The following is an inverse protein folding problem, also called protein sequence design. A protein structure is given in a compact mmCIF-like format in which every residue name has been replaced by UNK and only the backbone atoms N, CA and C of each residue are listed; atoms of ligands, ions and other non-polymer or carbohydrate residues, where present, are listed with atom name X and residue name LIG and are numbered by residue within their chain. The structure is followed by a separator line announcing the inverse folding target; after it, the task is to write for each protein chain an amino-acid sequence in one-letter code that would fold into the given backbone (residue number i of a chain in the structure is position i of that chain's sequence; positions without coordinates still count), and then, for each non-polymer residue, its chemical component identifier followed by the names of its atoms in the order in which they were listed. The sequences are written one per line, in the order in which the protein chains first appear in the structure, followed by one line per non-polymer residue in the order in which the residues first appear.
data_IF_296314544994
#
_entry.id   IF_296314544994
#
_cell.length_a   1.000
_cell.length_b   1.000
_cell.length_c   1.000
_cell.angle_alpha   90.00
_cell.angle_beta   90.00
_cell.angle_gamma   90.00
#
_symmetry.space_group_name_H-M   'P 1'
#
loop_
_entity.id
_entity.type
_entity.pdbx_description
1 polymer ?
#
# COMPACT_ATOMS: atom_id res chain seq x y z
N UNK A 1 -4.81 4.25 -18.95
CA UNK A 1 -5.39 2.88 -18.97
C UNK A 1 -5.32 1.40 -17.78
N UNK A 2 -6.05 1.31 -16.75
CA UNK A 2 -5.65 0.22 -15.79
C UNK A 2 -5.01 -1.36 -16.00
N UNK A 3 -4.00 -1.39 -15.78
CA UNK A 3 -3.13 -2.52 -15.82
C UNK A 3 -4.11 -3.94 -15.90
N UNK A 4 -4.03 -5.08 -16.84
CA UNK A 4 -4.31 -6.12 -17.09
C UNK A 4 -4.43 -6.91 -15.70
N UNK A 5 -3.38 -6.85 -15.49
CA UNK A 5 -3.49 -7.20 -13.69
C UNK A 5 -2.70 -6.63 -13.12
N UNK A 6 -2.92 -6.26 -11.76
CA UNK A 6 -1.91 -5.61 -10.59
C UNK A 6 -2.60 -6.07 -9.28
N UNK A 7 -1.44 -5.57 -8.14
CA UNK A 7 -1.59 -5.89 -6.59
C UNK A 7 -0.95 -4.55 -5.94
N UNK A 8 -1.69 -4.57 -4.94
CA UNK A 8 -1.70 -3.60 -4.29
C UNK A 8 -1.72 -4.07 -2.73
N UNK A 9 -0.91 -3.65 -2.27
CA UNK A 9 -1.09 -3.75 -0.12
C UNK A 9 -0.81 -2.49 0.10
N UNK A 10 -1.71 -2.03 0.95
CA UNK A 10 -1.65 -1.28 2.07
C UNK A 10 -1.51 -1.74 3.70
N UNK A 11 -0.48 -1.50 4.18
CA UNK A 11 0.05 -1.65 5.74
C UNK A 11 0.18 -0.52 6.55
N UNK A 12 -0.33 -0.25 7.38
CA UNK A 12 -0.41 0.52 8.88
C UNK A 12 0.09 -0.19 9.58
N UNK A 13 1.11 0.58 10.13
CA UNK A 13 2.19 -0.13 11.20
C UNK A 13 3.35 -0.72 10.81
N UNK A 14 4.27 -0.11 10.12
CA UNK A 14 4.88 -0.98 9.59
C UNK A 14 6.60 -0.58 10.58
N UNK A 15 6.68 0.62 11.13
CA UNK A 15 7.75 0.79 11.90
C UNK A 15 7.71 0.41 13.41
N UNK A 16 9.12 -0.19 13.55
CA UNK A 16 8.91 -0.57 14.95
C UNK A 16 10.10 0.08 15.46
N UNK A 17 10.76 -0.34 16.84
CA UNK A 17 11.42 -0.28 17.70
C UNK A 17 12.42 -1.05 18.20
N UNK A 18 13.00 -1.35 19.64
CA UNK A 18 13.65 -2.77 19.83
C UNK A 18 12.24 -3.77 19.86
N UNK A 19 10.57 -3.96 19.67
CA UNK A 19 9.67 -4.40 19.30
C UNK A 19 9.32 -4.32 18.01
N UNK A 20 9.35 -5.47 17.44
CA UNK A 20 8.59 -5.49 15.74
C UNK A 20 7.72 -4.69 15.45
N UNK A 21 7.19 -4.01 14.14
CA UNK A 21 6.34 -3.53 13.76
C UNK A 21 4.82 -4.40 14.63
N UNK A 22 3.67 -3.64 14.88
CA UNK A 22 2.62 -4.59 14.96
C UNK A 22 1.26 -4.01 14.04
N UNK A 23 0.98 -4.43 12.78
CA UNK A 23 0.30 -3.72 12.19
C UNK A 23 -0.81 -3.26 12.53
N UNK A 24 -1.57 -2.21 12.50
CA UNK A 24 -3.29 -1.80 12.92
C UNK A 24 -4.22 -2.10 11.75
N UNK A 25 -3.41 -2.20 10.74
CA UNK A 25 -4.73 -2.79 9.39
C UNK A 25 -3.74 -3.07 8.42
N UNK A 26 -4.03 -4.46 7.58
CA UNK A 26 -3.77 -4.74 5.92
C UNK A 26 -4.73 -4.76 5.14
N UNK A 27 -4.63 -4.30 3.81
CA UNK A 27 -5.36 -3.92 2.74
C UNK A 27 -4.69 -4.99 1.70
N UNK A 28 -5.10 -5.80 0.45
CA UNK A 28 -4.84 -6.39 -1.00
C UNK A 28 -6.11 -5.85 -1.22
N UNK A 29 -5.82 -5.26 -2.72
CA UNK A 29 -6.07 -5.40 -3.93
C UNK A 29 -5.51 -6.45 -4.88
N UNK A 30 -6.55 -6.96 -5.44
CA UNK A 30 -5.57 -8.00 -6.71
C UNK A 30 -6.97 -8.17 -7.81
N UNK A 31 -6.44 -7.84 -9.15
CA UNK A 31 -6.85 -7.79 -10.13
C UNK A 31 -6.00 -9.11 -11.14
N UNK A 32 -7.24 -10.14 -11.40
CA UNK A 32 -5.83 -10.72 -11.94
C UNK A 32 -7.05 -11.15 -13.40
N UNK A 33 -5.91 -11.84 -14.07
CA UNK A 33 -6.52 -12.11 -15.87
C UNK A 33 -7.61 -12.98 -16.18
N UNK A 34 -8.50 -14.04 -14.87
CA UNK A 34 -9.13 -14.75 -14.68
C UNK A 34 -10.51 -13.94 -14.58
N UNK A 35 -10.32 -12.59 -13.89
CA UNK A 35 -11.46 -11.83 -13.72
C UNK A 35 -11.44 -10.75 -13.87
N UNK A 36 -11.59 -10.49 -15.21
CA UNK A 36 -10.69 -9.19 -15.29
C UNK A 36 -11.81 -7.40 -15.33
N UNK A 37 -13.22 -8.03 -15.11
CA UNK A 37 -13.75 -6.92 -14.26
C UNK A 37 -14.25 -6.73 -13.03
N UNK A 38 -13.42 -7.45 -11.72
CA UNK A 38 -13.49 -7.63 -10.75
C UNK A 38 -12.17 -7.56 -10.23
N UNK A 39 -12.14 -6.55 -8.93
CA UNK A 39 -10.88 -6.69 -7.84
C UNK A 39 -10.85 -7.31 -6.93
N UNK A 40 -10.67 -8.06 -6.23
CA UNK A 40 -10.33 -8.53 -5.16
C UNK A 40 -9.45 -7.59 -4.27
N UNK A 41 -10.97 -7.46 -3.00
CA UNK A 41 -10.24 -6.80 -2.03
C UNK A 41 -10.30 -8.06 -0.73
N UNK A 42 -8.85 -7.82 -0.17
CA UNK A 42 -9.27 -8.69 1.38
C UNK A 42 -9.01 -7.38 2.28
N UNK A 43 -9.38 -7.50 3.29
CA UNK A 43 -8.74 -6.53 4.33
C UNK A 43 -8.89 -6.70 5.86
N UNK A 44 -7.82 -6.72 6.49
CA UNK A 44 -7.79 -7.15 8.15
C UNK A 44 -7.51 -6.00 8.82
N UNK A 45 -8.21 -5.73 9.87
CA UNK A 45 -7.80 -4.83 10.27
C UNK A 45 -8.06 -5.14 12.38
N UNK A 46 -7.16 -4.63 13.02
CA UNK A 46 -6.92 -5.03 14.48
C UNK A 46 -7.69 -4.07 15.66
N UNK A 47 -8.85 -4.73 15.57
CA UNK A 47 -9.67 -4.13 16.79
C UNK A 47 -9.07 -3.55 17.71
N UNK A 48 -9.97 -2.46 18.21
CA UNK A 48 -9.13 -2.02 19.93
C UNK A 48 -9.27 -2.87 21.07
N UNK A 49 -7.55 -2.46 21.56
CA UNK A 49 -7.49 -3.48 22.68
C UNK A 49 -6.99 -4.96 22.50
N UNK A 50 -6.76 -5.67 21.10
CA UNK A 50 -6.45 -6.87 20.75
C UNK A 50 -4.87 -6.71 20.32
N UNK A 51 -4.16 -8.08 20.23
CA UNK A 51 -3.07 -8.15 20.02
C UNK A 51 -2.66 -8.28 18.57
N UNK A 52 -3.94 -8.89 17.78
CA UNK A 52 -3.80 -9.43 16.31
C UNK A 52 -4.71 -8.84 15.58
N UNK A 53 -4.70 -8.33 14.25
CA UNK A 53 -5.32 -8.61 13.04
C UNK A 53 -6.62 -9.40 13.62
N UNK A 54 -7.59 -8.85 13.34
CA UNK A 54 -9.02 -9.32 12.94
C UNK A 54 -9.59 -10.03 11.67
N UNK A 55 -10.12 -11.15 11.52
CA UNK A 55 -10.63 -11.89 10.11
C UNK A 55 -10.72 -11.16 9.26
N UNK A 56 -9.90 -11.89 7.92
CA UNK A 56 -9.93 -11.00 6.93
C UNK A 56 -11.22 -11.40 5.84
N UNK A 57 -11.54 -9.71 5.98
CA UNK A 57 -12.80 -9.23 5.27
C UNK A 57 -12.48 -9.48 3.70
N UNK A 58 -13.39 -10.42 2.92
CA UNK A 58 -12.91 -10.36 1.23
C UNK A 58 -14.18 -9.31 0.66
N UNK A 59 -14.15 -8.77 -0.11
CA UNK A 59 -15.13 -8.25 -1.25
C UNK A 59 -14.71 -8.24 -2.90
N UNK A 60 -15.58 -7.39 -3.47
CA UNK A 60 -15.20 -8.01 -5.03
C UNK A 60 -15.49 -6.48 -5.66
N UNK A 61 -15.00 -5.36 -6.01
CA UNK A 61 -14.95 -4.21 -6.56
C UNK A 61 -15.42 -4.24 -8.42
N UNK A 62 -15.96 -3.40 -8.83
CA UNK A 62 -16.18 -3.53 -10.20
C UNK A 62 -14.98 -2.56 -10.80
N UNK A 63 -13.80 -3.27 -11.41
CA UNK A 63 -12.80 -2.23 -12.02
C UNK A 63 -13.00 -0.97 -12.73
N UNK A 64 -14.44 -1.03 -13.35
CA UNK A 64 -14.73 0.11 -14.36
C UNK A 64 -14.74 1.53 -13.56
N UNK A 65 -15.40 1.20 -12.33
CA UNK A 65 -16.07 2.29 -11.08
C UNK A 65 -14.37 2.85 -10.77
N UNK A 66 -13.00 2.07 -10.12
CA UNK A 66 -11.96 2.49 -9.99
C UNK A 66 -11.28 2.30 -11.15
N UNK A 67 -10.89 2.48 -12.01
CA UNK A 67 -10.09 2.46 -13.19
C UNK A 67 -9.52 4.16 -12.91
N UNK A 68 -10.06 4.98 -13.26
CA UNK A 68 -9.24 6.12 -12.59
C UNK A 68 -8.48 6.33 -11.46
N UNK A 69 -9.10 5.82 -10.47
CA UNK A 69 -8.11 6.15 -9.15
C UNK A 69 -7.13 5.03 -9.41
N UNK A 70 -6.67 4.06 -9.90
CA UNK A 70 -6.04 2.82 -10.13
C UNK A 70 -5.26 3.58 -10.96
N UNK A 71 -5.38 3.98 -12.32
CA UNK A 71 -4.76 5.16 -13.20
C UNK A 71 -3.84 6.10 -12.32
N UNK A 72 -4.49 6.94 -11.78
CA UNK A 72 -3.89 7.56 -10.63
C UNK A 72 -2.77 6.94 -9.87
N UNK A 73 -2.99 6.53 -9.00
CA UNK A 73 -1.91 5.99 -8.28
C UNK A 73 -0.78 5.12 -8.89
N UNK A 74 -0.94 4.02 -10.27
CA UNK A 74 0.40 4.10 -11.16
C UNK A 74 1.10 5.40 -11.06
N UNK A 75 0.47 6.38 -11.81
CA UNK A 75 0.86 7.44 -12.07
C UNK A 75 1.67 8.03 -10.91
N UNK A 76 1.09 8.18 -10.17
CA UNK A 76 1.75 9.02 -8.73
C UNK A 76 2.99 7.86 -8.45
N UNK A 77 3.04 6.54 -8.21
CA UNK A 77 4.20 5.68 -8.01
C UNK A 77 5.18 5.66 -8.71
N UNK A 78 5.11 6.00 -9.91
CA UNK A 78 6.08 6.41 -11.35
C UNK A 78 7.08 7.62 -10.73
N UNK A 79 6.76 8.40 -10.43
CA UNK A 79 7.16 9.48 -10.03
C UNK A 79 7.95 10.29 -8.39
N UNK A 80 7.47 8.80 -7.39
CA UNK A 80 8.34 9.13 -6.47
C UNK A 80 9.32 7.99 -6.02
N UNK A 81 10.20 8.27 -5.10
CA UNK A 81 11.34 7.54 -5.11
C UNK A 81 11.08 6.28 -4.48
N UNK A 82 11.90 5.17 -4.10
CA UNK A 82 11.54 3.74 -2.91
C UNK A 82 12.73 3.67 -2.36
N UNK A 83 13.00 3.35 -1.22
CA UNK A 83 13.68 2.91 0.00
C UNK A 83 14.53 2.44 -1.11
N UNK A 84 16.50 2.71 -0.79
CA UNK A 84 17.18 1.44 -1.04
C UNK A 84 18.51 1.87 -0.16
N UNK A 85 18.94 0.95 0.79
CA UNK A 85 18.16 -0.62 0.30
C UNK A 85 16.70 -0.81 0.72
N UNK A 86 15.81 -2.09 0.19
CA UNK A 86 14.41 -2.08 0.50
C UNK A 86 14.66 -2.08 1.87
N UNK A 87 13.45 -1.72 2.74
CA UNK A 87 13.46 -1.77 3.90
C UNK A 87 14.21 -1.37 4.81
N UNK A 88 15.07 -0.62 4.52
CA UNK A 88 16.16 0.61 5.09
C UNK A 88 15.22 1.47 5.92
N UNK A 89 14.82 2.37 5.91
CA UNK A 89 14.36 3.22 6.40
C UNK A 89 12.22 4.10 5.76
N UNK A 90 11.55 3.88 6.63
CA UNK A 90 10.40 4.64 6.01
C UNK A 90 10.68 5.84 5.70
N UNK A 91 10.88 6.18 3.81
CA UNK A 91 11.60 7.68 3.87
C UNK A 91 10.39 8.22 3.86
N UNK A 92 9.24 8.22 3.69
CA UNK A 92 8.00 8.66 3.95
C UNK A 92 7.37 9.57 5.13
N UNK A 93 7.87 8.49 6.20
CA UNK A 93 7.68 9.11 7.60
C UNK A 93 6.21 9.10 8.32
N UNK A 94 5.44 7.99 7.38
CA UNK A 94 3.94 8.02 7.86
C UNK A 94 3.47 6.84 8.15
N UNK A 95 4.60 5.90 9.02
CA UNK A 95 4.26 4.54 9.58
C UNK A 95 3.68 3.42 8.44
N UNK A 96 3.63 3.84 7.20
CA UNK A 96 2.43 2.98 6.00
C UNK A 96 3.15 2.59 4.78
N UNK A 97 3.24 1.34 4.62
CA UNK A 97 4.04 0.21 3.42
C UNK A 97 2.81 0.46 2.82
N UNK A 98 3.18 0.68 1.45
CA UNK A 98 2.42 0.18 0.15
C UNK A 98 3.53 -0.23 -0.83
N UNK A 99 3.09 -1.51 -1.44
CA UNK A 99 3.19 -2.21 -2.25
C UNK A 99 2.32 -2.03 -3.90
N UNK A 100 2.64 -1.92 -5.16
CA UNK A 100 2.43 -2.11 -5.88
C UNK A 100 3.19 -2.75 -7.16
N UNK A 101 2.33 -3.66 -7.21
CA UNK A 101 2.92 -4.19 -8.86
C UNK A 101 2.09 -4.32 -9.98
N UNK A 102 2.58 -3.93 -11.14
CA UNK A 102 2.31 -4.66 -12.29
C UNK A 102 2.59 -4.97 -13.91
N UNK A 103 2.62 -5.13 -14.68
CA UNK A 103 2.77 -5.35 -15.92
C UNK A 103 3.90 -3.71 -16.11
N UNK A 104 3.69 -2.95 -15.96
CA UNK A 104 4.57 -2.14 -15.87
C UNK A 104 5.16 -1.13 -14.89
N UNK A 105 4.80 -1.44 -14.21
CA UNK A 105 5.63 -1.16 -12.69
C UNK A 105 5.98 -1.91 -11.69
N UNK A 106 6.84 -2.00 -10.92
CA UNK A 106 6.86 -2.73 -9.69
C UNK A 106 7.74 -1.89 -8.41
N UNK A 107 6.71 -0.84 -7.64
CA UNK A 107 7.18 -0.37 -6.52
C UNK A 107 7.09 -0.70 -4.83
N UNK A 108 7.87 -0.71 -4.34
CA UNK A 108 7.43 -1.36 -2.90
C UNK A 108 8.57 0.19 -1.73
N UNK A 109 7.52 0.58 -1.02
CA UNK A 109 8.23 1.18 0.29
C UNK A 109 7.77 0.28 1.85
N UNK A 110 8.90 0.18 2.48
CA UNK A 110 8.08 -1.28 3.57
C UNK A 110 8.85 -0.67 4.97
N UNK A 111 9.82 0.12 5.12
CA UNK A 111 10.63 0.59 6.22
C UNK A 111 11.21 -0.43 6.73
N UNK A 112 11.74 -0.10 7.60
CA UNK A 112 12.49 -0.78 8.84
C UNK A 112 11.60 -2.30 9.43
N UNK A 113 11.81 -3.10 8.67
CA UNK A 113 10.67 -4.62 9.62
C UNK A 113 11.79 -4.89 10.71
N UNK A 114 11.64 -4.50 11.95
CA UNK A 114 12.15 -5.32 13.57
C UNK A 114 13.91 -4.61 13.94
N UNK A 115 14.80 -4.16 14.63
CA UNK A 115 15.56 -3.76 15.12
C UNK A 115 16.52 -2.99 14.04
N UNK A 116 16.65 -3.77 12.60
CA UNK A 116 17.73 -2.64 11.54
C UNK A 116 16.70 -1.73 11.60
N UNK A 117 17.34 -0.99 12.29
CA UNK A 117 16.96 0.99 11.53
C UNK A 117 18.44 0.82 10.54
N UNK A 118 18.23 1.22 8.90
CA UNK A 118 18.74 1.17 8.15
C UNK A 118 19.02 3.02 7.74
N UNK A 119 19.90 3.44 6.79
CA UNK A 119 19.05 4.81 6.01
C UNK A 119 19.29 4.29 5.23
N UNK A 120 18.16 4.97 4.62
CA UNK A 120 18.18 4.76 2.96
C UNK A 120 18.92 5.78 2.15
N UNK A 121 19.69 5.72 0.87
CA UNK A 121 20.29 6.41 -0.08
C UNK A 121 19.45 7.46 -0.95
N UNK A 122 18.15 6.84 -0.80
CA UNK A 122 17.16 7.60 -1.48
C UNK A 122 16.37 8.73 0.07
N UNK A 123 16.03 9.83 -0.57
CA UNK A 123 14.92 10.32 1.18
C UNK A 123 14.07 11.26 -0.37
N UNK A 124 12.72 10.96 0.15
CA UNK A 124 11.54 11.64 -0.18
C UNK A 124 11.48 12.92 0.22
N UNK A 125 11.61 13.91 -0.94
CA UNK A 125 10.84 15.03 -0.67
C UNK A 125 9.61 15.73 -0.28
N UNK A 126 9.53 16.82 0.66
CA UNK A 126 7.72 16.96 0.95
C UNK A 126 6.68 16.76 -0.43
N UNK A 127 7.49 17.21 -1.56
CA UNK A 127 6.35 17.00 -2.58
C UNK A 127 6.41 15.60 -2.42
N UNK A 128 7.47 14.77 -2.67
CA UNK A 128 7.14 12.92 -2.51
C UNK A 128 6.36 12.63 -1.77
N UNK A 129 6.42 13.21 -0.37
CA UNK A 129 5.41 12.82 0.38
C UNK A 129 4.01 13.22 0.55
N UNK A 130 4.10 14.25 -0.27
CA UNK A 130 2.30 15.12 -0.22
C UNK A 130 1.84 13.69 -1.41
N UNK A 131 2.49 13.22 -2.30
CA UNK A 131 2.19 12.43 -3.32
C UNK A 131 1.94 10.97 -3.10
N UNK A 132 2.49 10.89 -1.61
CA UNK A 132 2.40 9.69 -1.08
C UNK A 132 1.21 9.51 -0.37
N UNK A 133 1.01 10.84 -0.01
CA UNK A 133 -0.10 10.74 1.12
C UNK A 133 -1.34 10.57 0.05
N UNK A 134 -1.46 11.44 -1.09
CA UNK A 134 -2.44 10.74 -2.48
C UNK A 134 -2.96 9.56 -2.73
N UNK A 135 -1.38 8.88 -2.65
CA UNK A 135 -1.55 7.62 -2.70
C UNK A 135 -1.96 6.39 -1.72
N UNK A 136 -2.02 6.95 -0.79
CA UNK A 136 -2.99 6.50 0.49
C UNK A 136 -4.29 6.85 0.54
N UNK A 137 -4.61 7.38 0.20
CA UNK A 137 -5.46 8.44 -0.06
C UNK A 137 -6.71 7.34 -0.61
N UNK A 138 -6.68 7.71 -2.25
CA UNK A 138 -6.75 6.67 -3.08
C UNK A 138 -7.30 5.29 -3.09
N UNK A 139 -6.16 4.81 -2.48
CA UNK A 139 -6.18 3.00 -1.82
C UNK A 139 -7.41 3.07 -0.93
N UNK A 140 -7.34 4.34 0.32
CA UNK A 140 -8.66 4.46 1.02
C UNK A 140 -10.15 4.20 0.55
N UNK A 141 -10.08 5.18 -0.39
CA UNK A 141 -11.36 5.77 -1.50
C UNK A 141 -11.76 4.46 -2.22
N UNK A 142 -10.81 3.77 -2.15
CA UNK A 142 -11.44 2.50 -3.26
C UNK A 142 -12.15 1.51 -2.02
N UNK A 143 -10.93 1.38 -1.06
CA UNK A 143 -11.94 0.90 0.27
C UNK A 143 -12.78 1.24 0.88
N UNK A 144 -13.78 2.72 0.73
CA UNK A 144 -14.28 3.25 1.35
C UNK A 144 -15.52 2.61 0.44
N UNK A 145 -15.65 2.81 -1.20
CA UNK A 145 -16.81 3.50 -1.91
C UNK A 145 -17.72 2.00 -2.13
N UNK A 146 -17.90 0.97 -1.36
CA UNK A 146 -18.48 0.00 -1.18
C UNK A 146 -19.18 -0.49 0.25
N UNK A 147 -19.12 0.61 1.39
CA UNK A 147 -19.88 0.25 2.93
C UNK A 147 -20.95 0.88 2.88
#
# INVERSE_FOLDING_TARGET
MVAQEFFVRLQQGITGGFAPPTPSAIHTLVRSKDSPSQIVVNSSVRPDGQPSLGEAQSKHLNVDSHSPLIDELESILKTIPVESPPGSQDIYGMDIGLAYGSDNLQWANGGPAGCGQGYSENQATDEDKAKFKRAVEIVNEILKQDA
#
